data_IF_567772415482
#
_entry.id   IF_567772415482
#
_cell.length_a   1.000
_cell.length_b   1.000
_cell.length_c   1.000
_cell.angle_alpha   90.00
_cell.angle_beta   90.00
_cell.angle_gamma   90.00
#
_symmetry.space_group_name_H-M   'P 1'
#
loop_
_entity.id
_entity.type
_entity.pdbx_description
1 polymer ?
#
# COMPACT_ATOMS: atom_id res chain seq x y z
N UNK A 1 61.55 -29.64 -8.12
CA UNK A 1 60.62 -29.86 -7.60
C UNK A 1 60.10 -28.01 -7.71
N UNK A 2 58.98 -28.07 -8.59
CA UNK A 2 57.84 -27.06 -8.79
C UNK A 2 56.27 -26.98 -7.90
N UNK A 3 56.56 -26.11 -7.17
CA UNK A 3 54.91 -26.09 -6.77
C UNK A 3 54.03 -25.26 -7.30
N UNK A 4 52.68 -26.03 -7.71
CA UNK A 4 52.03 -25.21 -8.03
C UNK A 4 50.74 -24.98 -7.13
N UNK A 5 51.13 -23.66 -7.11
CA UNK A 5 49.96 -22.66 -6.25
C UNK A 5 48.77 -22.54 -6.78
N UNK A 6 47.48 -23.87 -6.46
CA UNK A 6 45.97 -23.72 -6.77
C UNK A 6 45.60 -22.44 -6.44
N UNK A 7 44.99 -21.32 -7.09
CA UNK A 7 44.42 -20.54 -6.76
C UNK A 7 43.26 -20.56 -6.66
N UNK A 8 42.26 -20.75 -5.49
CA UNK A 8 40.48 -21.69 -5.17
C UNK A 8 39.69 -19.89 -5.42
N UNK A 9 39.26 -19.15 -6.60
CA UNK A 9 38.82 -17.87 -6.51
C UNK A 9 37.14 -18.58 -6.06
N UNK A 10 37.13 -17.88 -4.78
CA UNK A 10 35.68 -18.05 -4.29
C UNK A 10 34.45 -16.93 -4.78
N UNK A 11 33.65 -17.44 -5.79
CA UNK A 11 32.69 -16.40 -5.67
C UNK A 11 32.16 -16.23 -5.29
N UNK A 12 31.66 -15.30 -4.24
CA UNK A 12 30.77 -14.73 -3.56
C UNK A 12 29.57 -14.49 -4.31
N UNK A 13 28.65 -15.29 -4.25
CA UNK A 13 26.97 -14.86 -4.89
C UNK A 13 26.93 -14.12 -3.88
N UNK A 14 27.03 -12.54 -4.44
CA UNK A 14 25.95 -11.66 -3.58
C UNK A 14 24.37 -12.19 -3.57
N UNK A 15 23.28 -11.45 -2.60
CA UNK A 15 22.06 -11.76 -2.65
C UNK A 15 21.26 -11.09 -3.14
N UNK A 16 20.67 -11.52 -4.44
CA UNK A 16 19.69 -10.61 -5.60
C UNK A 16 19.07 -9.94 -4.73
N UNK A 17 19.47 -8.60 -4.34
CA UNK A 17 18.34 -7.96 -3.96
C UNK A 17 17.46 -7.05 -4.88
N UNK A 18 16.06 -7.64 -4.84
CA UNK A 18 15.13 -7.37 -5.66
C UNK A 18 14.41 -5.94 -5.49
N UNK A 19 15.56 -4.81 -6.25
CA UNK A 19 14.80 -3.25 -5.89
C UNK A 19 13.53 -3.26 -6.62
N UNK A 20 12.92 -2.77 -5.73
CA UNK A 20 11.34 -2.54 -6.32
C UNK A 20 11.70 -1.51 -7.00
N UNK A 21 10.66 -0.94 -8.37
CA UNK A 21 10.60 -0.08 -8.97
C UNK A 21 9.88 1.00 -8.63
N UNK A 22 10.46 2.29 -9.00
CA UNK A 22 9.33 3.25 -8.69
C UNK A 22 7.55 3.62 -9.25
N UNK A 23 7.09 3.20 -8.73
CA UNK A 23 5.35 3.33 -9.12
C UNK A 23 4.99 4.25 -9.08
N UNK A 24 4.96 4.92 -10.95
CA UNK A 24 4.88 5.70 -11.85
C UNK A 24 3.69 6.12 -12.65
N UNK A 25 2.45 5.53 -11.92
CA UNK A 25 1.13 6.02 -11.92
C UNK A 25 0.32 6.92 -11.70
N UNK A 26 0.33 8.19 -12.34
CA UNK A 26 0.10 9.44 -11.74
C UNK A 26 -1.33 9.02 -11.12
N UNK A 27 -2.37 8.67 -12.05
CA UNK A 27 -4.13 8.26 -11.34
C UNK A 27 -4.01 7.67 -9.96
N UNK A 28 -3.13 7.32 -10.01
CA UNK A 28 -3.21 6.06 -8.26
C UNK A 28 -2.89 7.45 -7.38
N UNK A 29 -2.04 8.05 -7.77
CA UNK A 29 -1.91 9.57 -6.18
C UNK A 29 -3.32 9.77 -6.25
N UNK A 30 -4.07 10.05 -7.36
CA UNK A 30 -5.50 10.64 -7.56
C UNK A 30 -6.35 9.92 -6.42
N UNK A 31 -6.39 8.62 -6.81
CA UNK A 31 -7.36 7.82 -6.25
C UNK A 31 -6.78 7.38 -4.49
N UNK A 32 -5.36 7.53 -4.08
CA UNK A 32 -4.90 7.60 -2.85
C UNK A 32 -5.32 9.02 -2.25
N UNK A 33 -5.55 10.20 -3.16
CA UNK A 33 -5.72 11.44 -2.49
C UNK A 33 -7.20 11.35 -1.70
N UNK A 34 -7.68 10.94 -3.11
CA UNK A 34 -10.07 10.83 -3.03
C UNK A 34 -9.90 9.97 -1.74
N UNK A 35 -9.26 8.96 -1.14
CA UNK A 35 -9.72 8.09 -0.04
C UNK A 35 -9.20 8.39 0.80
N UNK A 36 -8.04 8.62 1.48
CA UNK A 36 -7.25 8.93 2.63
C UNK A 36 -8.13 9.92 3.82
N UNK A 37 -8.39 10.95 3.09
CA UNK A 37 -8.68 12.35 3.75
C UNK A 37 -10.07 11.92 4.71
N UNK A 38 -10.57 10.55 4.17
CA UNK A 38 -12.37 10.78 4.49
C UNK A 38 -11.46 9.59 5.84
N UNK A 39 -10.73 8.46 5.49
CA UNK A 39 -10.60 7.22 6.02
C UNK A 39 -9.89 7.70 7.30
N UNK A 40 -9.40 8.65 7.13
CA UNK A 40 -8.16 9.23 8.41
C UNK A 40 -8.79 9.98 9.37
N UNK A 41 -9.42 10.95 8.72
CA UNK A 41 -9.86 12.18 9.66
C UNK A 41 -11.15 11.51 11.18
N UNK A 42 -11.67 10.51 9.94
CA UNK A 42 -12.91 9.57 11.19
C UNK A 42 -12.17 8.75 11.86
N UNK A 43 -10.66 8.24 12.14
CA UNK A 43 -10.14 7.56 12.80
C UNK A 43 -8.85 8.27 13.75
N UNK A 44 -8.51 8.93 13.40
CA UNK A 44 -7.73 9.75 14.27
C UNK A 44 -7.51 11.29 14.18
N UNK A 45 -8.38 11.80 14.36
CA UNK A 45 -8.65 13.01 14.49
C UNK A 45 -7.61 13.69 14.88
N UNK A 46 -6.86 13.32 15.82
CA UNK A 46 -5.99 14.32 16.62
C UNK A 46 -4.20 14.33 15.79
N UNK A 47 -4.53 13.35 14.67
CA UNK A 47 -3.16 13.45 14.13
C UNK A 47 -2.77 14.39 12.97
N UNK A 48 -1.26 14.94 13.19
CA UNK A 48 -0.97 16.03 12.83
C UNK A 48 -0.05 15.65 11.27
N UNK A 49 -0.02 14.23 11.63
CA UNK A 49 1.48 13.84 10.31
C UNK A 49 0.96 12.11 10.10
N UNK A 50 0.87 12.18 8.38
CA UNK A 50 0.93 10.46 8.34
C UNK A 50 2.15 10.07 8.18
N UNK A 51 2.50 8.28 8.89
CA UNK A 51 3.39 7.74 8.69
C UNK A 51 2.80 6.61 7.44
N UNK A 52 3.63 6.54 6.32
CA UNK A 52 2.95 5.66 5.21
C UNK A 52 3.87 4.73 4.56
N UNK A 53 4.18 3.54 4.61
CA UNK A 53 5.11 2.44 4.31
C UNK A 53 5.10 3.08 2.62
N UNK A 54 6.67 2.90 2.50
CA UNK A 54 7.27 3.33 1.02
C UNK A 54 7.07 2.09 0.14
N UNK A 55 6.73 1.01 0.65
CA UNK A 55 6.46 0.19 -0.52
C UNK A 55 4.84 -0.16 -0.24
N UNK A 56 4.41 -0.44 -1.50
CA UNK A 56 3.07 -1.34 -2.10
C UNK A 56 3.12 -2.92 -0.79
N UNK A 57 1.71 -2.90 -0.63
CA UNK A 57 1.77 -3.91 -0.10
C UNK A 57 1.31 -4.53 -1.32
N UNK A 58 1.35 -6.55 -0.92
CA UNK A 58 1.41 -7.55 -2.21
C UNK A 58 0.11 -8.15 -0.92
N UNK A 59 -0.56 -8.38 -1.47
CA UNK A 59 -2.04 -8.75 -0.79
C UNK A 59 -2.58 -10.02 -1.84
N UNK A 60 -3.65 -10.56 -1.09
CA UNK A 60 -4.29 -11.72 -1.88
C UNK A 60 -5.14 -11.00 -2.28
N UNK A 61 -6.06 -10.74 -3.05
CA UNK A 61 -7.81 -10.30 -3.67
C UNK A 61 -8.47 -11.13 -3.08
N UNK A 62 -9.34 -10.39 -2.61
CA UNK A 62 -10.42 -10.98 -2.23
C UNK A 62 -12.19 -10.52 -2.35
N UNK A 63 -11.82 -9.39 -2.89
CA UNK A 63 -13.36 -8.61 -3.61
C UNK A 63 -13.82 -9.50 -4.94
N UNK A 64 -15.48 -9.37 -5.04
CA UNK A 64 -16.01 -10.35 -5.93
C UNK A 64 -17.15 -10.02 -6.22
N UNK A 65 -17.34 -8.96 -7.42
CA UNK A 65 -18.46 -8.11 -7.33
C UNK A 65 -19.67 -9.36 -8.27
N UNK A 66 -20.67 -8.56 -7.68
CA UNK A 66 -21.97 -9.35 -8.26
C UNK A 66 -22.02 -8.84 -9.97
N UNK A 67 -22.43 -10.23 -10.17
CA UNK A 67 -23.06 -10.73 -11.83
C UNK A 67 -23.40 -9.45 -12.37
N UNK A 68 -24.01 -8.51 -12.11
CA UNK A 68 -24.49 -7.31 -12.56
C UNK A 68 -23.07 -5.71 -12.59
N UNK A 69 -22.00 -5.83 -11.56
CA UNK A 69 -20.78 -5.44 -11.79
C UNK A 69 -19.56 -6.19 -12.19
N UNK A 70 -20.20 -7.39 -12.49
CA UNK A 70 -18.67 -8.37 -13.10
C UNK A 70 -18.11 -7.08 -14.40
N UNK A 71 -18.76 -7.01 -14.94
CA UNK A 71 -18.23 -6.43 -16.49
C UNK A 71 -18.07 -5.07 -16.45
N UNK A 72 -18.17 -4.13 -14.84
CA UNK A 72 -17.76 -3.04 -14.75
C UNK A 72 -16.29 -2.76 -13.76
N UNK A 73 -16.38 -3.82 -12.64
CA UNK A 73 -15.42 -3.89 -12.04
C UNK A 73 -14.46 -4.83 -12.26
N UNK A 74 -14.90 -5.75 -12.71
CA UNK A 74 -14.14 -7.31 -12.72
C UNK A 74 -12.42 -6.74 -13.94
N UNK A 75 -12.80 -5.82 -15.04
CA UNK A 75 -11.57 -5.78 -15.27
C UNK A 75 -10.64 -4.67 -14.53
N UNK A 76 -11.19 -3.55 -13.42
CA UNK A 76 -9.97 -2.89 -12.92
C UNK A 76 -9.54 -4.11 -11.72
N UNK A 77 -10.38 -5.12 -10.79
CA UNK A 77 -9.66 -6.38 -9.96
C UNK A 77 -8.49 -6.85 -10.86
N UNK A 78 -8.80 -7.73 -12.00
CA UNK A 78 -7.72 -8.35 -12.71
C UNK A 78 -6.79 -7.33 -13.24
N UNK A 79 -6.59 -6.42 -13.29
CA UNK A 79 -5.64 -5.41 -13.38
C UNK A 79 -4.92 -5.27 -11.89
N UNK A 80 -5.93 -4.83 -10.77
CA UNK A 80 -5.08 -4.59 -9.47
C UNK A 80 -4.16 -6.38 -9.16
N UNK A 81 -4.77 -7.15 -9.73
CA UNK A 81 -4.36 -8.75 -9.39
C UNK A 81 -2.61 -8.65 -9.99
N UNK A 82 -2.75 -8.53 -11.39
CA UNK A 82 -1.47 -7.95 -11.94
C UNK A 82 -0.56 -7.15 -11.57
N UNK A 83 -0.96 -6.00 -11.11
CA UNK A 83 -0.40 -4.95 -10.59
C UNK A 83 0.74 -4.86 -8.85
N UNK A 84 0.05 -6.19 -8.20
CA UNK A 84 0.03 -6.85 -6.95
C UNK A 84 0.93 -7.99 -7.07
N UNK A 85 1.34 -8.57 -8.06
CA UNK A 85 2.30 -9.15 -8.50
C UNK A 85 3.99 -9.03 -7.42
N UNK A 86 4.18 -7.67 -7.79
CA UNK A 86 5.59 -6.93 -7.24
C UNK A 86 4.95 -6.07 -6.52
N UNK A 87 6.13 -5.73 -5.23
CA UNK A 87 5.81 -4.22 -5.01
C UNK A 87 6.64 -3.19 -5.52
N UNK A 88 6.11 -2.35 -5.14
CA UNK A 88 6.69 -1.08 -6.01
C UNK A 88 6.82 -0.21 -4.53
N UNK A 89 7.47 1.07 -5.14
CA UNK A 89 7.94 2.27 -4.55
C UNK A 89 7.41 3.66 -4.67
N UNK A 90 6.39 3.88 -3.93
CA UNK A 90 5.64 5.27 -3.69
C UNK A 90 6.87 6.50 -3.71
N UNK A 91 6.18 7.10 -4.62
CA UNK A 91 6.63 8.89 -4.98
C UNK A 91 6.13 9.36 -4.30
N UNK A 92 6.99 10.37 -3.93
CA UNK A 92 6.64 12.38 -3.21
C UNK A 92 5.49 12.59 -3.78
N UNK A 93 4.44 12.10 -4.66
CA UNK A 93 3.37 12.79 -5.42
C UNK A 93 2.09 12.89 -4.89
N UNK A 94 1.85 12.48 -3.78
CA UNK A 94 0.59 12.43 -2.58
C UNK A 94 -0.06 13.75 -2.53
N UNK A 95 -1.24 14.28 -2.95
CA UNK A 95 -1.67 15.27 -2.32
C UNK A 95 -2.68 15.48 -1.33
N UNK A 96 -1.92 15.50 -0.33
CA UNK A 96 -2.68 15.61 0.66
C UNK A 96 -2.59 16.99 1.97
N UNK A 97 -3.64 17.54 2.61
CA UNK A 97 -3.23 18.55 3.17
C UNK A 97 -2.81 18.21 4.77
N UNK A 98 -2.85 17.53 4.79
CA UNK A 98 -1.77 16.81 6.33
C UNK A 98 -0.52 16.34 5.74
N UNK A 99 0.62 16.77 6.57
CA UNK A 99 1.99 16.61 6.53
C UNK A 99 2.33 14.90 6.03
N UNK A 100 2.83 14.48 5.51
CA UNK A 100 3.20 12.66 5.31
C UNK A 100 5.10 12.68 5.14
N UNK A 101 5.33 11.53 5.63
CA UNK A 101 6.41 10.88 5.34
C UNK A 101 6.18 9.11 4.89
N UNK A 102 7.65 9.00 4.24
CA UNK A 102 7.56 7.96 4.26
C UNK A 102 8.77 6.78 4.96
N UNK A 103 7.97 5.59 5.40
CA UNK A 103 8.53 4.62 6.16
C UNK A 103 9.35 3.91 5.39
N UNK A 104 11.06 3.70 5.52
CA UNK A 104 11.00 2.32 4.58
C UNK A 104 10.53 0.93 5.67
N UNK A 105 10.53 -0.10 4.70
CA UNK A 105 9.88 -1.20 5.21
C UNK A 105 10.30 -2.48 6.06
N UNK A 106 12.02 -1.99 6.43
CA UNK A 106 12.79 -2.66 6.99
C UNK A 106 12.94 -1.71 8.49
N UNK A 107 11.93 -0.68 8.52
CA UNK A 107 12.09 0.36 9.60
C UNK A 107 10.65 -0.30 10.74
N UNK A 108 9.41 -0.56 9.55
CA UNK A 108 7.98 -0.83 10.18
C UNK A 108 8.47 -2.07 10.40
N UNK A 109 9.21 -3.26 10.15
CA UNK A 109 9.41 -4.64 10.81
C UNK A 109 9.93 -4.50 12.03
N UNK A 110 10.57 -3.29 12.30
CA UNK A 110 11.20 -3.46 14.09
C UNK A 110 10.13 -2.71 14.67
N UNK A 111 8.73 -2.16 14.04
CA UNK A 111 8.05 -1.73 15.47
C UNK A 111 6.90 -2.50 15.87
N UNK A 112 6.95 -3.14 14.86
CA UNK A 112 5.58 -4.31 14.85
C UNK A 112 6.05 -5.37 15.80
N UNK A 113 7.07 -5.29 16.72
CA UNK A 113 7.17 -6.10 17.65
C UNK A 113 6.54 -5.12 18.70
N UNK A 114 6.16 -6.49 20.20
CA UNK A 114 5.69 -5.92 21.16
C UNK A 114 5.97 -4.70 21.99
N UNK A 115 7.60 -4.36 22.04
CA UNK A 115 7.51 -3.49 22.87
C UNK A 115 7.90 -1.89 21.39
N UNK A 116 8.04 -2.50 19.93
CA UNK A 116 8.22 -1.77 18.96
C UNK A 116 7.24 -0.50 18.96
N UNK A 117 5.90 -0.84 19.51
CA UNK A 117 4.95 0.64 19.24
C UNK A 117 4.86 1.79 19.84
N UNK A 118 5.45 1.81 21.23
CA UNK A 118 6.04 2.32 22.21
C UNK A 118 7.15 3.27 21.46
N UNK A 119 8.31 2.80 21.05
CA UNK A 119 9.10 3.20 20.48
C UNK A 119 8.43 3.72 19.01
N UNK A 120 8.16 3.56 18.10
CA UNK A 120 7.52 4.42 16.83
C UNK A 120 6.67 5.75 17.21
N UNK A 121 5.82 5.47 18.23
CA UNK A 121 4.88 6.61 18.81
C UNK A 121 6.03 8.13 19.53
N UNK A 122 7.21 7.76 20.07
CA UNK A 122 7.77 8.27 20.73
C UNK A 122 9.03 8.77 19.32
N UNK A 123 9.07 8.25 18.35
CA UNK A 123 10.01 8.72 16.84
C UNK A 123 8.58 9.87 15.89
N UNK A 124 7.41 9.28 16.11
CA UNK A 124 6.66 9.33 15.52
C UNK A 124 5.48 10.46 16.30
N UNK A 125 5.50 11.55 16.95
CA UNK A 125 4.91 11.97 17.70
C UNK A 125 3.61 12.11 17.13
N UNK A 126 2.04 12.29 17.74
CA UNK A 126 1.42 13.35 16.71
C UNK A 126 0.69 12.67 15.47
N UNK A 127 1.59 11.04 15.12
CA UNK A 127 0.74 10.14 13.89
C UNK A 127 -0.13 9.34 14.54
N UNK A 128 -1.39 9.03 13.80
CA UNK A 128 -1.93 7.74 13.92
C UNK A 128 -1.27 6.58 13.92
N UNK A 129 -0.67 6.53 13.37
CA UNK A 129 0.15 5.14 13.38
C UNK A 129 0.47 5.11 11.49
N UNK A 130 0.66 3.99 11.03
CA UNK A 130 1.22 3.76 9.68
C UNK A 130 -0.18 3.35 8.93
N UNK A 131 0.09 4.18 7.83
CA UNK A 131 -0.29 3.83 6.50
C UNK A 131 -0.42 2.81 5.44
N UNK A 132 -0.85 1.76 5.14
CA UNK A 132 0.08 0.82 3.30
C UNK A 132 -1.17 1.35 2.77
N UNK A 133 -0.16 1.17 1.68
CA UNK A 133 -1.21 0.83 0.26
C UNK A 133 -0.85 -0.08 -0.78
N UNK A 134 -1.78 -0.89 -1.34
CA UNK A 134 -1.55 -1.29 -2.68
C UNK A 134 -0.94 -0.86 -3.36
N UNK A 135 -0.69 -1.03 -4.55
CA UNK A 135 -0.80 -0.82 -6.41
C UNK A 135 -2.21 -0.60 -6.58
N UNK A 136 -2.38 0.36 -7.13
CA UNK A 136 -4.29 0.40 -7.95
C UNK A 136 -4.33 -0.09 -8.61
N UNK A 137 -5.45 -1.18 -9.22
CA UNK A 137 -6.07 -1.60 -10.45
C UNK A 137 -6.95 -0.89 -11.19
N UNK A 138 -6.76 -0.77 -12.40
CA UNK A 138 -7.80 0.70 -13.25
C UNK A 138 -8.63 -0.72 -14.41
N UNK A 139 -9.49 -0.42 -14.55
CA UNK A 139 -10.29 -0.56 -15.73
C UNK A 139 -9.85 -0.03 -16.80
N UNK A 140 -10.01 -0.27 -18.19
CA UNK A 140 -9.46 -0.27 -19.40
C UNK A 140 -9.60 1.38 -19.86
N UNK A 141 -10.62 2.21 -19.18
CA UNK A 141 -10.93 3.63 -19.41
C UNK A 141 -10.21 4.19 -18.15
N UNK A 142 -10.00 3.51 -17.35
CA UNK A 142 -9.41 4.24 -16.01
C UNK A 142 -10.58 5.67 -15.08
N UNK A 143 -11.76 4.67 -15.54
CA UNK A 143 -13.00 4.99 -14.80
C UNK A 143 -13.20 4.55 -13.41
N UNK A 144 -12.75 3.64 -13.00
CA UNK A 144 -12.98 2.28 -12.57
C UNK A 144 -11.65 2.02 -11.45
N UNK A 145 -11.19 2.20 -10.23
CA UNK A 145 -9.97 1.73 -9.48
C UNK A 145 -10.27 0.85 -8.51
N UNK A 146 -9.56 0.04 -8.04
CA UNK A 146 -9.75 -1.33 -7.12
C UNK A 146 -8.35 -0.82 -6.07
N UNK A 147 -8.57 -0.38 -4.85
CA UNK A 147 -7.05 -0.22 -4.11
C UNK A 147 -7.59 -0.56 -2.48
N UNK A 148 -6.31 -1.43 -2.22
CA UNK A 148 -6.54 -1.98 -0.55
C UNK A 148 -5.51 -0.85 -0.16
N UNK A 149 -6.29 -0.42 1.36
CA UNK A 149 -5.41 0.97 2.19
C UNK A 149 -5.63 -0.30 3.29
N UNK A 150 -4.30 -0.11 4.48
CA UNK A 150 -4.23 -0.42 5.39
C UNK A 150 -3.89 0.30 6.53
N UNK A 151 -4.21 0.75 8.02
CA UNK A 151 -3.87 0.87 9.11
C UNK A 151 -3.14 0.57 10.00
N UNK A 152 -2.20 0.62 10.38
CA UNK A 152 -1.69 0.29 11.58
C UNK A 152 -1.28 1.04 12.56
N UNK A 153 -2.00 0.85 14.08
CA UNK A 153 -1.83 1.66 14.81
C UNK A 153 -1.79 1.22 16.66
N UNK A 154 -0.99 -0.35 16.43
CA UNK A 154 -0.54 -0.80 17.82
C UNK A 154 -0.71 -2.20 17.32
N UNK A 155 -0.38 -3.34 18.31
CA UNK A 155 -0.64 -5.05 18.49
C UNK A 155 -1.50 -5.06 18.32
N UNK A 156 -2.76 -4.85 18.82
CA UNK A 156 -4.36 -4.79 18.72
C UNK A 156 -5.15 -3.72 17.75
N UNK A 157 -4.41 -2.72 17.03
CA UNK A 157 -5.32 -1.69 16.39
C UNK A 157 -4.66 -1.73 14.93
N UNK A 158 -5.49 -2.69 14.08
CA UNK A 158 -4.92 -2.42 12.93
C UNK A 158 -6.99 -2.64 12.13
N UNK A 159 -6.45 -2.40 10.99
CA UNK A 159 -7.72 -2.82 9.87
C UNK A 159 -7.06 -2.27 8.67
N UNK A 160 -7.41 -3.56 7.80
CA UNK A 160 -7.39 -2.95 6.36
C UNK A 160 -8.81 -3.45 5.40
N UNK A 161 -8.85 -2.63 4.32
CA UNK A 161 -10.15 -2.58 3.67
C UNK A 161 -9.69 -2.61 1.91
N UNK A 162 -10.56 -3.44 1.46
CA UNK A 162 -10.46 -2.92 -0.08
C UNK A 162 -11.35 -1.71 -0.24
N UNK A 163 -10.73 -0.79 -1.24
CA UNK A 163 -11.88 0.72 -1.72
C UNK A 163 -12.20 0.16 -3.29
N UNK A 164 -13.14 -0.05 -4.01
CA UNK A 164 -13.69 0.36 -5.62
C UNK A 164 -13.92 2.04 -5.25
N UNK A 165 -13.51 2.71 -6.78
CA UNK A 165 -13.12 4.20 -6.58
C UNK A 165 -13.81 3.66 -8.19
N UNK A 166 -14.46 4.81 -8.14
CA UNK A 166 -15.34 5.40 -9.85
C UNK A 166 -15.13 7.08 -10.01
N UNK A 167 -14.83 7.37 -11.42
CA UNK A 167 -14.55 8.73 -11.71
C UNK A 167 -15.13 9.21 -12.40
N UNK A 168 -16.40 10.15 -11.78
CA UNK A 168 -17.03 10.86 -11.46
C UNK A 168 -16.94 12.67 -11.82
N UNK A 169 -17.22 13.09 -13.28
CA UNK A 169 -16.72 14.37 -13.41
C UNK A 169 -15.50 15.32 -13.25
N UNK A 170 -14.49 14.05 -13.03
CA UNK A 170 -13.27 14.00 -13.34
C UNK A 170 -12.68 13.73 -12.28
N UNK A 171 -13.36 13.28 -11.23
CA UNK A 171 -13.11 13.19 -9.66
C UNK A 171 -13.07 11.97 -9.07
N UNK A 172 -12.69 11.34 -8.34
CA UNK A 172 -12.37 10.09 -7.48
C UNK A 172 -13.88 10.19 -6.69
N UNK A 173 -15.06 8.65 -6.25
CA UNK A 173 -15.57 8.69 -5.71
C UNK A 173 -15.41 7.03 -5.30
N UNK A 174 -16.30 7.25 -4.08
CA UNK A 174 -16.25 5.92 -3.48
C UNK A 174 -17.85 5.38 -4.63
N UNK A 175 -17.30 3.88 -4.76
CA UNK A 175 -18.58 3.02 -5.44
C UNK A 175 -19.25 2.72 -4.08
N UNK A 176 -20.30 2.58 -4.38
CA UNK A 176 -21.38 1.54 -3.31
C UNK A 176 -21.32 0.29 -3.91
N UNK A 177 -20.34 -0.15 -3.77
CA UNK A 177 -19.97 -1.80 -4.10
C UNK A 177 -20.88 -3.04 -3.85
N UNK A 178 -21.20 -3.96 -4.85
CA UNK A 178 -22.66 -4.68 -4.45
C UNK A 178 -21.53 -5.75 -5.17
N UNK A 179 -20.74 -6.65 -4.31
CA UNK A 179 -20.27 -7.70 -3.94
C UNK A 179 -20.35 -7.94 -2.66
N UNK A 180 -19.63 -9.52 -2.31
CA UNK A 180 -18.23 -9.80 -1.66
C UNK A 180 -17.24 -8.76 -1.50
N UNK A 181 -17.60 -8.06 -0.05
CA UNK A 181 -15.99 -7.37 -0.01
C UNK A 181 -15.37 -7.85 1.42
N UNK A 182 -13.87 -7.67 1.69
CA UNK A 182 -13.24 -8.17 2.71
C UNK A 182 -12.17 -6.94 3.52
N UNK A 183 -12.62 -7.09 4.68
CA UNK A 183 -11.99 -6.01 5.53
C UNK A 183 -11.26 -7.38 6.63
N UNK A 184 -10.21 -6.60 7.09
CA UNK A 184 -9.91 -7.33 8.34
C UNK A 184 -9.63 -5.91 9.71
N UNK A 185 -9.93 -6.67 10.72
CA UNK A 185 -9.95 -5.59 12.38
C UNK A 185 -9.21 -6.46 13.13
N UNK A 186 -8.06 -5.92 13.90
CA UNK A 186 -7.34 -6.53 15.05
C UNK A 186 -7.11 -5.54 16.19
#
# INVERSE_FOLDING_TARGET
MFAVIVLLLVVSSLPNQTTSSAYDVSEAYEVYAAILPSEWSSRVPNAKQLIIRRETRSLQMCLKPSSEEQARVGPAIADWVKQNEKKWLLQPKLSFTTPYQFLETSKIDTFMSHVGWTEFYRQYPESGGIVEFSAVGFNVDKTIAVVYIGHLCGALCGRGTYHVMEKRDGKWKELEFKGDSCAWIS
#
